data_IF_032738487966
#
_entry.id   IF_032738487966
#
_cell.length_a   1.000
_cell.length_b   1.000
_cell.length_c   1.000
_cell.angle_alpha   90.00
_cell.angle_beta   90.00
_cell.angle_gamma   90.00
#
_symmetry.space_group_name_H-M   'P 1'
#
loop_
_entity.id
_entity.type
_entity.pdbx_description
1 polymer ?
#
# COMPACT_ATOMS: atom_id res chain seq x y z
N UNK A 1 -8.16 -66.34 7.37
CA UNK A 1 -6.96 -66.12 6.18
C UNK A 1 -5.99 -65.49 7.34
N UNK A 2 -5.29 -65.71 8.21
CA UNK A 2 -4.20 -64.56 9.14
C UNK A 2 -3.12 -64.40 7.81
N UNK A 3 -2.83 -63.81 7.54
CA UNK A 3 -1.19 -62.91 7.30
C UNK A 3 -1.08 -61.65 8.03
N UNK A 4 0.13 -62.00 8.83
CA UNK A 4 1.32 -60.81 9.61
C UNK A 4 1.74 -60.24 8.68
N UNK A 5 2.51 -59.22 8.99
CA UNK A 5 3.99 -58.56 8.36
C UNK A 5 3.56 -57.85 7.56
N UNK A 6 4.20 -56.43 7.65
CA UNK A 6 5.29 -56.25 8.74
C UNK A 6 5.67 -54.62 8.57
N UNK A 7 5.77 -53.82 9.57
CA UNK A 7 6.56 -52.64 9.74
C UNK A 7 6.34 -51.80 11.03
N UNK A 8 7.22 -52.63 11.34
CA UNK A 8 7.94 -51.68 12.85
C UNK A 8 9.20 -50.76 12.31
N UNK A 9 8.86 -49.47 11.93
CA UNK A 9 9.70 -48.70 12.12
C UNK A 9 9.09 -47.31 13.35
N UNK A 10 9.58 -47.57 14.16
CA UNK A 10 9.84 -46.42 15.72
C UNK A 10 10.52 -45.57 14.65
N UNK A 11 10.52 -44.39 14.76
CA UNK A 11 11.23 -42.98 15.18
C UNK A 11 11.00 -41.88 14.80
N UNK A 12 10.75 -41.21 16.27
CA UNK A 12 11.05 -39.76 16.12
C UNK A 12 10.01 -38.53 16.64
N UNK A 13 9.46 -38.71 17.59
CA UNK A 13 8.68 -37.08 18.03
C UNK A 13 9.12 -35.66 17.35
N UNK A 14 8.79 -34.93 17.09
CA UNK A 14 8.84 -34.03 17.28
C UNK A 14 7.50 -32.91 17.21
N UNK A 15 6.62 -33.11 17.93
CA UNK A 15 6.13 -32.34 18.89
C UNK A 15 6.90 -30.83 19.22
N UNK A 16 6.88 -29.61 18.63
CA UNK A 16 7.72 -28.90 18.69
C UNK A 16 6.68 -27.53 18.93
N UNK A 17 5.58 -27.30 18.78
CA UNK A 17 4.74 -26.07 19.20
C UNK A 17 5.93 -25.17 19.99
N UNK A 18 5.93 -23.66 19.35
CA UNK A 18 7.09 -22.62 19.46
C UNK A 18 5.74 -21.37 19.32
N UNK A 19 4.66 -21.64 20.18
CA UNK A 19 4.06 -20.13 20.05
C UNK A 19 5.26 -19.33 21.20
N UNK A 20 5.73 -18.51 20.55
CA UNK A 20 6.19 -17.26 21.09
C UNK A 20 5.42 -15.97 20.88
N UNK A 21 4.01 -15.35 21.60
CA UNK A 21 3.61 -14.42 21.74
C UNK A 21 4.64 -13.52 22.17
N UNK A 22 5.07 -12.39 21.41
CA UNK A 22 5.74 -11.72 22.31
C UNK A 22 4.93 -10.26 22.24
N UNK A 23 4.98 -10.00 23.27
CA UNK A 23 3.99 -8.29 23.69
C UNK A 23 4.21 -7.26 23.20
N UNK A 24 3.25 -6.18 22.90
CA UNK A 24 3.38 -4.97 22.76
C UNK A 24 4.00 -4.80 23.82
N UNK A 25 4.82 -3.57 23.49
CA UNK A 25 4.64 -2.66 24.65
C UNK A 25 5.40 -1.49 24.01
N UNK A 26 4.70 0.00 24.50
CA UNK A 26 4.85 1.17 23.64
C UNK A 26 5.68 2.11 25.00
N UNK A 27 6.39 2.57 23.82
CA UNK A 27 7.47 3.48 24.08
C UNK A 27 7.70 4.62 23.33
N UNK A 28 6.94 5.53 23.22
CA UNK A 28 7.21 6.99 22.71
C UNK A 28 8.62 7.54 23.14
N UNK A 29 9.58 7.37 21.65
CA UNK A 29 10.71 8.38 21.80
C UNK A 29 10.26 9.78 20.88
N UNK A 30 10.12 10.49 21.82
CA UNK A 30 9.64 11.94 21.13
C UNK A 30 10.68 12.55 20.00
N UNK A 31 10.31 12.50 18.46
CA UNK A 31 10.75 13.08 17.81
C UNK A 31 11.49 14.46 18.06
N UNK A 32 13.00 14.84 18.33
CA UNK A 32 13.48 15.74 18.63
C UNK A 32 13.90 16.74 16.88
N UNK A 33 12.54 17.56 17.11
CA UNK A 33 12.62 18.17 15.56
C UNK A 33 14.10 19.26 16.26
N UNK A 34 14.54 19.50 16.03
CA UNK A 34 15.92 20.32 15.76
C UNK A 34 16.74 20.63 14.53
N UNK A 35 16.61 21.99 14.12
CA UNK A 35 17.19 22.50 13.21
C UNK A 35 17.10 22.34 11.67
N UNK A 36 16.40 23.00 10.80
CA UNK A 36 17.09 23.86 9.48
C UNK A 36 18.32 23.61 8.53
N UNK A 37 18.02 23.14 7.54
CA UNK A 37 18.99 22.87 6.74
C UNK A 37 18.38 24.39 5.47
N UNK A 38 18.94 24.47 5.12
CA UNK A 38 18.91 25.62 4.55
C UNK A 38 18.23 25.78 2.98
N UNK A 39 17.00 26.58 3.16
CA UNK A 39 16.52 26.76 1.37
C UNK A 39 17.56 27.04 0.32
N UNK A 40 17.94 26.32 -0.16
CA UNK A 40 18.65 27.45 -1.72
C UNK A 40 17.73 26.22 -2.96
N UNK A 41 16.90 27.30 -3.53
CA UNK A 41 16.63 26.85 -4.96
C UNK A 41 15.33 26.83 -5.31
N UNK A 42 13.83 26.94 -4.69
CA UNK A 42 12.39 27.59 -4.82
C UNK A 42 12.38 28.39 -6.00
N UNK A 43 12.19 28.42 -7.22
CA UNK A 43 11.99 29.21 -8.24
C UNK A 43 10.91 29.57 -7.93
N UNK A 44 10.23 31.09 -7.34
CA UNK A 44 8.71 31.53 -6.68
C UNK A 44 8.54 32.71 -7.81
N UNK A 45 7.94 32.25 -8.77
CA UNK A 45 7.03 32.76 -9.72
C UNK A 45 5.60 33.55 -8.89
N UNK A 46 5.66 32.77 -7.94
CA UNK A 46 4.23 33.54 -6.82
C UNK A 46 4.76 34.75 -6.37
N UNK A 47 4.18 35.58 -7.17
CA UNK A 47 4.08 37.07 -7.04
C UNK A 47 2.97 37.10 -5.92
N UNK A 48 3.64 37.15 -4.55
CA UNK A 48 2.83 37.67 -3.70
C UNK A 48 2.25 38.97 -3.34
N UNK A 49 0.98 39.33 -4.04
CA UNK A 49 0.27 40.13 -3.89
C UNK A 49 -0.78 40.44 -2.57
N UNK A 50 -0.27 39.77 -1.49
CA UNK A 50 -1.29 39.71 -0.07
C UNK A 50 -0.25 40.44 1.17
N UNK A 51 -1.31 41.13 1.39
CA UNK A 51 -0.73 41.31 2.78
C UNK A 51 -1.25 40.40 3.88
N UNK A 52 0.25 39.88 4.97
CA UNK A 52 0.11 39.25 5.53
C UNK A 52 -0.21 40.15 7.05
N UNK A 53 -2.07 40.31 7.18
CA UNK A 53 -1.66 40.97 8.48
C UNK A 53 -2.14 40.18 9.76
N UNK A 54 -2.32 38.78 10.09
CA UNK A 54 -2.57 38.11 10.95
C UNK A 54 -1.58 36.76 10.51
N UNK A 55 -0.89 35.68 12.08
CA UNK A 55 -0.21 34.62 11.40
C UNK A 55 -1.09 33.59 11.48
N UNK A 56 -1.84 33.22 10.73
CA UNK A 56 -2.88 31.83 10.34
C UNK A 56 -3.08 31.85 8.88
N UNK A 57 -2.37 30.65 8.52
CA UNK A 57 -2.03 29.89 7.18
C UNK A 57 -3.82 29.70 7.00
N UNK A 58 -4.74 30.64 6.31
CA UNK A 58 -5.56 29.94 5.23
C UNK A 58 -5.39 28.97 5.01
N UNK A 59 -5.86 27.48 5.22
CA UNK A 59 -5.76 26.76 4.21
C UNK A 59 -6.50 26.69 3.20
N UNK A 60 -6.54 27.18 2.14
CA UNK A 60 -7.23 27.45 0.51
C UNK A 60 -7.94 26.17 0.53
N UNK A 61 -8.97 26.17 0.56
CA UNK A 61 -10.08 25.03 -0.16
C UNK A 61 -9.23 24.02 -0.73
N UNK A 62 -8.95 22.86 -0.36
CA UNK A 62 -8.63 21.60 -0.99
C UNK A 62 -9.27 21.38 -2.41
N UNK A 63 -8.77 21.00 -3.30
CA UNK A 63 -9.23 20.53 -4.63
C UNK A 63 -10.22 19.57 -4.37
N UNK A 64 -11.44 19.51 -4.88
CA UNK A 64 -12.00 18.28 -5.36
C UNK A 64 -11.69 17.04 -5.84
N UNK A 65 -11.19 15.98 -5.09
CA UNK A 65 -10.89 15.08 -5.72
C UNK A 65 -11.55 14.64 -7.27
N UNK A 66 -11.37 14.29 -7.66
CA UNK A 66 -12.56 14.17 -9.50
C UNK A 66 -13.05 12.59 -8.75
N UNK A 67 -14.41 12.10 -9.34
CA UNK A 67 -14.60 11.00 -8.78
C UNK A 67 -14.24 9.95 -10.15
N UNK A 68 -14.15 9.31 -9.57
CA UNK A 68 -13.30 8.08 -10.51
C UNK A 68 -14.24 7.01 -10.49
N UNK A 69 -14.78 6.58 -11.96
CA UNK A 69 -15.36 5.79 -12.68
C UNK A 69 -14.83 4.79 -13.58
N UNK A 70 -14.82 2.89 -12.73
CA UNK A 70 -14.40 2.14 -12.91
C UNK A 70 -14.75 1.73 -14.68
N UNK A 71 -14.28 2.22 -15.65
CA UNK A 71 -14.97 1.13 -16.82
C UNK A 71 -14.54 -0.30 -17.32
N UNK A 72 -13.11 -0.35 -17.01
CA UNK A 72 -12.90 -2.14 -17.28
C UNK A 72 -12.04 -2.62 -15.87
N UNK A 73 -13.05 -3.66 -15.78
CA UNK A 73 -12.47 -4.40 -14.14
C UNK A 73 -11.44 -5.39 -14.53
N UNK A 74 -10.23 -6.08 -13.64
CA UNK A 74 -9.55 -7.37 -14.12
C UNK A 74 -10.05 -8.08 -12.45
N UNK A 75 -9.88 -8.91 -12.21
CA UNK A 75 -10.08 -10.77 -11.22
C UNK A 75 -8.76 -10.83 -11.22
N UNK A 76 -8.12 -10.40 -10.17
CA UNK A 76 -6.26 -11.14 -9.84
C UNK A 76 -6.18 -12.58 -10.25
N UNK A 77 -5.64 -12.59 -11.11
CA UNK A 77 -4.80 -14.27 -11.31
C UNK A 77 -4.00 -14.82 -10.24
N UNK A 78 -3.98 -16.09 -10.07
CA UNK A 78 -2.29 -17.09 -9.48
C UNK A 78 -1.25 -16.47 -10.35
N UNK A 79 -0.53 -16.00 -9.11
CA UNK A 79 1.16 -15.10 -9.39
C UNK A 79 0.92 -13.74 -9.90
N UNK A 80 -0.25 -13.01 -10.03
CA UNK A 80 -0.02 -11.71 -10.46
C UNK A 80 -0.08 -10.51 -9.19
N UNK A 81 0.76 -9.80 -9.57
CA UNK A 81 0.96 -7.95 -8.33
C UNK A 81 0.45 -7.26 -9.33
N UNK A 82 0.33 -6.14 -9.12
CA UNK A 82 -0.20 -5.29 -8.95
C UNK A 82 0.42 -5.00 -10.28
N UNK A 83 1.81 -5.09 -10.40
CA UNK A 83 2.79 -4.38 -11.01
C UNK A 83 2.62 -5.07 -12.35
N UNK A 84 2.13 -6.34 -12.44
CA UNK A 84 2.07 -7.74 -14.02
C UNK A 84 0.83 -7.19 -14.35
N UNK A 85 -0.31 -7.11 -13.55
CA UNK A 85 -1.76 -6.55 -14.03
C UNK A 85 -1.48 -5.25 -14.54
N UNK A 86 -0.71 -4.23 -13.81
CA UNK A 86 -0.89 -2.98 -14.75
C UNK A 86 0.11 -2.85 -15.71
N UNK A 87 0.92 -3.91 -15.90
CA UNK A 87 2.00 -4.04 -16.82
C UNK A 87 1.20 -4.73 -18.31
N UNK A 88 0.28 -5.42 -17.87
CA UNK A 88 -0.26 -6.74 -18.86
C UNK A 88 -1.59 -5.73 -19.23
N UNK A 89 -2.20 -4.69 -19.11
CA UNK A 89 -2.98 -3.58 -19.47
C UNK A 89 -1.92 -2.39 -20.12
N UNK A 90 -1.02 -2.54 -20.15
CA UNK A 90 -0.17 -1.21 -20.87
C UNK A 90 -0.40 0.09 -20.07
N UNK A 91 -0.43 0.07 -18.21
CA UNK A 91 -0.46 1.12 -17.46
C UNK A 91 0.76 0.92 -16.86
N UNK A 92 1.30 2.37 -16.68
CA UNK A 92 2.53 2.54 -15.84
C UNK A 92 1.78 2.40 -14.21
N UNK A 93 2.97 1.81 -13.08
CA UNK A 93 2.32 1.48 -11.90
C UNK A 93 1.61 2.56 -11.46
N UNK A 94 2.10 4.30 -11.77
CA UNK A 94 1.70 5.14 -11.78
C UNK A 94 -0.26 5.40 -11.45
N UNK A 95 -0.59 4.96 -13.13
CA UNK A 95 -1.11 4.99 -13.44
C UNK A 95 -2.30 3.69 -12.63
N UNK A 96 -1.70 2.86 -12.77
CA UNK A 96 -2.23 1.25 -12.19
C UNK A 96 -3.15 1.97 -10.62
N UNK A 97 -2.00 2.53 -10.34
CA UNK A 97 -2.39 3.19 -8.70
C UNK A 97 -3.52 4.31 -8.53
N UNK A 98 -3.52 5.23 -9.64
CA UNK A 98 -4.50 6.18 -9.50
C UNK A 98 -5.93 5.53 -9.96
N UNK A 99 -5.72 4.97 -10.62
CA UNK A 99 -7.27 4.02 -10.74
C UNK A 99 -7.71 3.39 -9.55
N UNK A 100 -6.80 3.03 -8.97
CA UNK A 100 -6.91 2.08 -7.79
C UNK A 100 -6.40 2.92 -6.15
N UNK A 101 -6.95 3.79 -5.74
CA UNK A 101 -6.38 4.82 -4.90
C UNK A 101 -6.12 3.54 -3.46
N UNK A 102 -7.46 2.91 -3.34
CA UNK A 102 -7.46 1.81 -1.89
C UNK A 102 -6.81 0.78 -1.91
N UNK A 103 -6.23 0.33 -2.42
CA UNK A 103 -5.15 -1.03 -3.16
C UNK A 103 -3.95 -0.93 -2.19
N UNK A 104 -3.79 -2.20 -1.61
CA UNK A 104 -2.65 -2.25 -0.69
C UNK A 104 -1.69 -3.41 -1.97
N UNK A 105 -0.93 -3.12 -2.35
CA UNK A 105 -0.01 -4.14 -3.27
C UNK A 105 0.83 -5.07 -2.91
N UNK A 106 0.91 -4.90 -1.31
CA UNK A 106 1.83 -5.73 -0.88
C UNK A 106 0.76 -6.91 -0.15
N UNK A 107 -0.80 -6.83 -0.31
CA UNK A 107 -1.87 -7.58 0.04
C UNK A 107 -2.77 -8.27 -1.06
N UNK A 108 -2.48 -7.76 -2.17
CA UNK A 108 -3.09 -7.98 -3.33
C UNK A 108 -3.54 -9.67 -3.50
N UNK A 109 -4.31 -10.01 -3.56
CA UNK A 109 -5.17 -11.89 -3.48
C UNK A 109 -6.13 -11.93 -4.84
N UNK A 110 -5.79 -13.45 -5.18
CA UNK A 110 -6.42 -13.89 -6.13
C UNK A 110 -8.23 -14.10 -6.06
N UNK A 111 -8.45 -13.37 -7.18
CA UNK A 111 -9.98 -12.80 -6.90
C UNK A 111 -10.27 -11.44 -6.68
N UNK A 112 -8.99 -10.60 -6.32
CA UNK A 112 -9.46 -9.34 -6.10
C UNK A 112 -9.95 -8.37 -7.39
N UNK A 113 -11.03 -7.29 -7.42
CA UNK A 113 -11.19 -6.30 -8.52
C UNK A 113 -10.27 -5.81 -8.12
N UNK A 114 -9.32 -5.06 -9.37
CA UNK A 114 -8.81 -4.04 -10.18
C UNK A 114 -9.25 -3.61 -11.07
N UNK A 115 -9.00 -1.88 -10.94
CA UNK A 115 -9.35 -1.48 -12.21
C UNK A 115 -8.28 -0.62 -13.55
N UNK A 116 -8.91 -1.49 -14.27
CA UNK A 116 -7.59 -0.89 -15.74
C UNK A 116 -7.82 -0.15 -16.38
N UNK A 117 -9.25 0.61 -16.61
CA UNK A 117 -9.43 1.57 -17.06
C UNK A 117 -10.35 2.32 -16.72
N UNK A 118 -10.10 3.98 -16.27
CA UNK A 118 -10.97 4.82 -15.40
C UNK A 118 -11.35 6.28 -15.79
N UNK A 119 -12.47 6.66 -15.54
CA UNK A 119 -12.76 7.94 -16.15
C UNK A 119 -12.71 9.15 -15.36
N UNK A 120 -12.27 9.87 -14.73
CA UNK A 120 -12.81 11.01 -13.90
C UNK A 120 -13.91 11.95 -14.93
N UNK A 121 -14.70 12.66 -13.57
CA UNK A 121 -16.13 13.23 -13.91
C UNK A 121 -15.74 14.67 -13.24
#
# INVERSE_FOLDING_TARGET
MANHGAAAFLLIASLLVAVALSGADARLSTVRHNKAAALRGAKTNARLTGRISQGYAVVEKAAAVPELTCNKVHGVQVGETCFSVGLGAGLTQDQFLSFNPNINCGKIFVGQWVCLEATSA
#
